data_IF_430451287131
#
_entry.id   IF_430451287131
#
_cell.length_a   1.000
_cell.length_b   1.000
_cell.length_c   1.000
_cell.angle_alpha   90.00
_cell.angle_beta   90.00
_cell.angle_gamma   90.00
#
_symmetry.space_group_name_H-M   'P 1'
#
loop_
_entity.id
_entity.type
_entity.pdbx_description
1 polymer ?
#
# COMPACT_ATOMS: atom_id res chain seq x y z
N UNK A 1 22.71 -3.41 -13.74
CA UNK A 1 20.85 -2.55 -13.98
C UNK A 1 20.05 -2.79 -12.65
N UNK A 2 20.02 -1.95 -12.19
CA UNK A 2 18.96 -1.43 -10.76
C UNK A 2 17.51 -2.40 -11.56
N UNK A 3 17.05 -3.31 -10.89
CA UNK A 3 15.43 -3.44 -11.33
C UNK A 3 14.07 -2.78 -10.62
N UNK A 4 13.66 -2.33 -11.68
CA UNK A 4 12.65 -1.23 -11.44
C UNK A 4 12.02 -1.93 -10.00
N UNK A 5 11.62 -0.85 -9.31
CA UNK A 5 11.59 -1.21 -8.14
C UNK A 5 9.99 -1.24 -7.60
N UNK A 6 8.95 -0.98 -8.54
CA UNK A 6 7.72 -1.02 -8.88
C UNK A 6 7.08 -2.13 -9.45
N UNK A 7 8.22 -3.17 -10.10
CA UNK A 7 8.11 -4.77 -10.78
C UNK A 7 6.73 -5.40 -9.90
N UNK A 8 7.36 -5.78 -8.99
CA UNK A 8 6.45 -6.67 -8.05
C UNK A 8 5.27 -6.01 -7.67
N UNK A 9 4.36 -4.83 -8.00
CA UNK A 9 3.48 -4.64 -7.87
C UNK A 9 2.12 -5.26 -9.29
N UNK A 10 1.16 -4.97 -9.22
CA UNK A 10 -0.04 -5.24 -9.80
C UNK A 10 0.07 -4.04 -11.14
N UNK A 11 -0.66 -4.35 -11.80
CA UNK A 11 -0.55 -2.91 -13.19
C UNK A 11 -1.19 -1.70 -13.04
N UNK A 12 -2.49 -1.76 -12.35
CA UNK A 12 -3.08 -0.84 -11.83
C UNK A 12 -2.58 -0.36 -10.34
N UNK A 13 -1.68 -0.84 -9.52
CA UNK A 13 -1.07 -0.23 -8.77
C UNK A 13 0.26 0.56 -9.13
N UNK A 14 0.90 -0.29 -10.47
CA UNK A 14 2.24 0.66 -11.27
C UNK A 14 1.64 2.08 -11.39
N UNK A 15 0.93 1.85 -12.36
CA UNK A 15 -0.10 3.11 -13.45
C UNK A 15 -0.17 3.93 -12.24
N UNK A 16 -0.94 3.61 -11.53
CA UNK A 16 -1.50 4.82 -10.13
C UNK A 16 -0.07 5.40 -9.37
N UNK A 17 1.09 4.74 -9.08
CA UNK A 17 2.11 5.35 -8.78
C UNK A 17 3.16 6.35 -9.50
N UNK A 18 2.92 5.82 -10.55
CA UNK A 18 3.53 6.68 -11.55
C UNK A 18 3.13 7.53 -12.54
N UNK A 19 1.53 7.96 -11.80
CA UNK A 19 0.62 8.85 -12.50
C UNK A 19 0.45 9.99 -11.45
N UNK A 20 1.30 9.58 -10.12
CA UNK A 20 0.91 10.82 -9.44
C UNK A 20 2.10 10.74 -8.46
N UNK A 21 3.20 10.46 -8.83
CA UNK A 21 5.14 10.18 -8.16
C UNK A 21 5.60 10.18 -9.29
N UNK A 22 6.63 11.71 -9.24
CA UNK A 22 7.79 11.14 -10.38
C UNK A 22 8.28 10.41 -10.42
N UNK A 23 8.58 9.64 -8.92
CA UNK A 23 9.58 8.19 -9.07
C UNK A 23 9.60 7.94 -7.35
N UNK A 24 9.98 6.63 -7.04
CA UNK A 24 10.22 5.86 -6.22
C UNK A 24 11.17 6.44 -5.17
N UNK A 25 11.06 7.16 -3.69
CA UNK A 25 11.52 7.11 -2.90
C UNK A 25 12.88 6.26 -2.28
N UNK A 26 14.20 6.62 -1.95
CA UNK A 26 14.83 5.64 -1.26
C UNK A 26 14.09 4.49 -0.35
N UNK A 27 13.15 4.89 0.42
CA UNK A 27 12.85 4.28 1.55
C UNK A 27 12.00 3.42 0.62
N UNK A 28 11.21 3.73 -0.37
CA UNK A 28 10.20 2.59 -1.36
C UNK A 28 11.42 1.59 -2.44
N UNK A 29 12.30 2.36 -2.77
CA UNK A 29 12.79 1.29 -3.80
C UNK A 29 13.50 0.11 -2.82
N UNK A 30 14.21 0.65 -1.70
CA UNK A 30 14.95 -0.28 -0.69
C UNK A 30 13.56 -1.02 0.11
N UNK A 31 12.64 -0.27 0.62
CA UNK A 31 12.43 -1.39 1.34
C UNK A 31 10.80 -2.60 0.50
N UNK A 32 10.22 -2.26 -0.72
CA UNK A 32 9.12 -2.95 -1.05
C UNK A 32 9.92 -4.63 -1.63
N UNK A 33 11.30 -4.36 -1.95
CA UNK A 33 11.80 -5.76 -2.55
C UNK A 33 11.56 -7.28 -1.24
N UNK A 34 12.15 -6.68 0.23
CA UNK A 34 11.74 -7.56 1.44
C UNK A 34 10.60 -7.70 1.59
N UNK A 35 10.02 -6.63 1.34
CA UNK A 35 8.21 -6.70 1.90
C UNK A 35 7.24 -7.79 0.99
N UNK A 36 7.81 -7.60 -0.77
CA UNK A 36 7.52 -8.53 -0.99
C UNK A 36 7.73 -9.76 -1.20
N UNK A 37 9.06 -10.39 -0.43
CA UNK A 37 9.45 -11.77 -0.31
C UNK A 37 9.22 -11.61 1.22
N UNK A 38 7.86 -11.29 1.84
CA UNK A 38 7.48 -11.58 3.18
C UNK A 38 8.44 -11.38 4.47
N UNK A 39 9.59 -10.71 4.17
CA UNK A 39 10.54 -10.12 4.71
C UNK A 39 10.17 -9.22 6.13
N UNK A 40 10.34 -9.26 7.65
CA UNK A 40 9.98 -8.78 8.33
C UNK A 40 10.99 -7.23 8.08
N UNK A 41 10.14 -5.88 8.11
CA UNK A 41 11.39 -4.86 6.78
C UNK A 41 11.05 -4.17 7.97
N UNK A 42 12.29 -3.46 8.42
CA UNK A 42 12.54 -1.80 8.77
C UNK A 42 13.02 -0.30 8.57
N UNK A 43 12.11 0.10 8.20
CA UNK A 43 12.59 1.47 7.45
C UNK A 43 12.76 2.47 8.26
N UNK A 44 14.30 2.85 8.47
CA UNK A 44 14.71 3.82 8.49
C UNK A 44 14.90 5.17 7.89
N UNK A 45 14.39 5.89 7.82
CA UNK A 45 14.40 7.06 6.93
C UNK A 45 13.71 8.57 7.69
N UNK A 46 14.08 9.69 6.99
CA UNK A 46 13.62 10.41 7.84
C UNK A 46 12.11 10.94 7.27
N UNK A 47 11.28 12.29 8.15
CA UNK A 47 10.00 12.68 7.72
C UNK A 47 9.92 13.17 6.53
N UNK A 48 8.88 12.84 5.63
CA UNK A 48 8.81 13.38 4.64
C UNK A 48 8.89 12.71 3.39
N UNK A 49 9.62 11.59 3.45
CA UNK A 49 10.69 10.39 2.66
C UNK A 49 9.25 9.60 2.05
N UNK A 50 8.00 9.35 2.39
CA UNK A 50 7.09 8.44 1.62
C UNK A 50 7.00 7.18 2.40
N UNK A 51 7.86 6.78 3.79
CA UNK A 51 7.78 5.65 4.49
C UNK A 51 6.22 5.23 4.77
N UNK A 52 5.13 5.79 4.68
CA UNK A 52 3.98 5.59 5.12
C UNK A 52 3.58 4.33 3.74
N UNK A 53 3.70 5.15 3.09
CA UNK A 53 3.39 4.40 1.44
C UNK A 53 4.31 3.43 1.17
N UNK A 54 5.78 3.63 1.62
CA UNK A 54 6.60 2.78 1.62
C UNK A 54 6.00 1.35 2.58
N UNK A 55 5.07 1.20 3.41
CA UNK A 55 4.71 0.03 4.21
C UNK A 55 3.43 -0.38 3.66
N UNK A 56 2.62 0.75 3.18
CA UNK A 56 1.14 0.24 3.05
C UNK A 56 0.89 0.06 1.37
N UNK A 57 1.93 0.46 0.24
CA UNK A 57 1.35 -0.07 -1.08
C UNK A 57 1.81 -0.99 -1.33
N UNK A 58 2.45 -1.93 -0.66
CA UNK A 58 2.33 -3.09 -0.84
C UNK A 58 1.10 -3.93 -0.14
N UNK A 59 0.81 -3.46 1.09
CA UNK A 59 -0.43 -3.94 1.46
C UNK A 59 -1.71 -3.81 0.26
N UNK A 60 -2.06 -2.53 0.26
CA UNK A 60 -2.93 -2.35 -0.71
C UNK A 60 -2.80 -3.31 -1.76
N UNK A 61 -1.76 -3.50 -2.50
CA UNK A 61 -1.73 -4.10 -3.42
C UNK A 61 -2.19 -5.94 -3.89
N UNK A 62 -1.73 -6.37 -2.77
CA UNK A 62 -1.86 -7.70 -1.84
C UNK A 62 -4.22 -7.91 -1.20
N UNK A 63 -4.34 -6.79 -0.96
CA UNK A 63 -5.52 -6.65 -0.54
C UNK A 63 -6.82 -6.61 -1.52
N UNK A 64 -6.06 -5.89 -2.64
CA UNK A 64 -6.64 -5.83 -4.11
C UNK A 64 -6.93 -6.26 -4.79
N UNK A 65 -5.51 -7.28 -4.85
CA UNK A 65 -5.83 -8.22 -6.13
C UNK A 65 -5.73 -9.57 -5.80
N UNK A 66 -5.64 -9.90 -4.37
CA UNK A 66 -5.69 -11.30 -4.05
C UNK A 66 -7.31 -11.46 -3.88
N UNK A 67 -7.80 -12.80 -4.14
CA UNK A 67 -9.23 -13.69 -3.75
C UNK A 67 -9.24 -13.35 -2.16
N UNK A 68 -10.31 -12.26 -1.77
CA UNK A 68 -10.92 -12.24 -0.67
C UNK A 68 -10.97 -14.07 0.17
N UNK A 69 -10.49 -13.76 1.56
CA UNK A 69 -10.76 -15.24 2.10
C UNK A 69 -12.51 -15.12 3.20
N UNK A 70 -12.26 -16.13 3.16
CA UNK A 70 -13.34 -16.00 4.47
C UNK A 70 -13.63 -14.99 5.23
N UNK A 71 -15.09 -15.07 5.49
CA UNK A 71 -15.76 -13.92 6.56
C UNK A 71 -14.18 -13.46 7.29
N UNK A 72 -13.95 -14.55 8.22
CA UNK A 72 -13.62 -14.44 9.27
C UNK A 72 -11.88 -13.91 9.52
N UNK A 73 -11.21 -14.55 8.21
CA UNK A 73 -9.61 -14.12 7.87
C UNK A 73 -9.42 -12.73 7.63
N UNK A 74 -10.39 -12.09 7.11
CA UNK A 74 -10.61 -10.52 6.16
C UNK A 74 -9.70 -9.25 7.10
N UNK A 75 -9.22 -9.37 7.97
CA UNK A 75 -8.44 -8.19 8.43
C UNK A 75 -7.33 -8.87 8.37
N UNK A 76 -6.48 -8.63 7.49
CA UNK A 76 -5.01 -9.07 6.93
C UNK A 76 -4.71 -8.13 7.12
N UNK A 77 -4.78 -6.93 7.57
CA UNK A 77 -3.28 -6.12 7.68
C UNK A 77 -3.74 -5.30 9.17
N UNK A 78 -2.85 -5.06 9.71
CA UNK A 78 -3.05 -4.37 11.25
C UNK A 78 -1.58 -3.19 11.46
N UNK A 79 -2.39 -1.92 11.26
CA UNK A 79 -1.45 -0.64 11.62
C UNK A 79 -1.75 -0.46 12.54
N UNK A 80 -0.33 -0.15 13.79
CA UNK A 80 -0.52 0.28 15.07
C UNK A 80 0.24 0.97 15.43
N UNK A 81 -0.74 2.25 15.60
CA UNK A 81 -0.07 3.79 16.38
C UNK A 81 0.37 3.94 17.79
N UNK A 82 1.22 4.99 17.78
CA UNK A 82 1.32 5.01 19.70
C UNK A 82 0.05 6.47 19.54
N UNK A 83 -0.24 7.37 18.63
CA UNK A 83 -0.98 8.22 18.52
C UNK A 83 -2.27 8.00 18.19
N UNK A 84 -3.52 8.60 18.55
CA UNK A 84 -4.83 8.45 18.01
C UNK A 84 -4.96 9.03 16.76
N UNK A 85 -4.18 10.42 16.87
CA UNK A 85 -4.72 11.16 15.53
C UNK A 85 -3.74 10.64 14.52
N UNK A 86 -2.32 10.21 14.26
CA UNK A 86 -1.54 9.78 13.20
C UNK A 86 -2.74 8.04 13.03
N UNK A 87 -3.78 7.16 13.53
CA UNK A 87 -4.38 6.57 13.09
C UNK A 87 -5.28 7.10 11.96
N UNK A 88 -5.97 8.29 12.13
CA UNK A 88 -6.71 8.94 12.05
C UNK A 88 -6.40 9.62 10.46
N UNK A 89 -5.17 9.93 10.43
CA UNK A 89 -4.28 10.44 9.22
C UNK A 89 -3.68 9.56 8.33
N UNK A 90 -3.32 8.46 8.79
CA UNK A 90 -3.32 7.01 8.17
C UNK A 90 -4.56 6.76 7.03
N UNK A 91 -5.34 6.85 7.85
CA UNK A 91 -6.75 6.18 7.29
C UNK A 91 -7.25 7.01 6.23
N UNK A 92 -6.91 8.73 6.05
CA UNK A 92 -7.43 9.91 5.54
C UNK A 92 -6.30 9.56 4.49
N UNK A 93 -5.04 9.29 4.62
CA UNK A 93 -4.34 9.35 3.51
C UNK A 93 -4.18 8.21 2.68
N UNK A 94 -4.77 6.87 2.90
CA UNK A 94 -5.62 5.99 2.39
C UNK A 94 -6.06 5.78 1.25
N UNK A 95 -7.32 6.86 1.32
CA UNK A 95 -8.53 6.90 0.57
C UNK A 95 -8.08 7.53 -0.88
N UNK A 96 -7.16 8.56 -0.78
CA UNK A 96 -6.50 8.36 -2.49
C UNK A 96 -6.07 7.17 -2.98
N UNK A 97 -5.13 6.37 -2.22
CA UNK A 97 -4.59 5.56 -3.40
C UNK A 97 -5.50 4.55 -3.52
N UNK A 98 -6.34 4.20 -2.58
CA UNK A 98 -7.76 3.19 -2.87
C UNK A 98 -8.23 3.48 -3.83
N UNK A 99 -8.82 4.60 -4.12
CA UNK A 99 -9.79 5.35 -4.92
C UNK A 99 -9.03 5.48 -6.15
N UNK A 100 -7.28 5.83 -6.59
CA UNK A 100 -7.18 6.27 -7.93
C UNK A 100 -6.63 4.68 -8.53
N UNK A 101 -6.63 3.51 -7.57
CA UNK A 101 -5.90 2.47 -8.07
C UNK A 101 -7.18 1.49 -8.40
N UNK A 102 -8.34 2.51 -7.85
CA UNK A 102 -9.98 1.27 -8.28
C UNK A 102 -10.12 1.61 -9.42
N UNK A 103 -9.77 3.33 -9.72
CA UNK A 103 -10.60 3.53 -10.96
C UNK A 103 -9.49 3.05 -12.36
N UNK A 104 -7.93 2.61 -12.00
CA UNK A 104 -7.32 2.67 -12.77
C UNK A 104 -7.30 0.46 -13.54
N UNK A 105 -8.46 0.04 -11.93
CA UNK A 105 -8.58 -1.42 -12.34
C UNK A 105 -9.53 -1.30 -12.93
N UNK A 106 -10.46 -0.80 -12.91
CA UNK A 106 -11.98 -0.66 -13.64
C UNK A 106 -11.98 -0.02 -15.02
N UNK A 107 -11.01 0.52 -15.30
CA UNK A 107 -10.76 1.35 -17.14
C UNK A 107 -9.65 -0.30 -17.70
N UNK A 108 -9.26 -0.56 -16.94
CA UNK A 108 -8.23 -1.68 -17.47
C UNK A 108 -9.22 -3.51 -17.42
N UNK A 109 -10.17 -3.06 -16.90
CA UNK A 109 -11.01 -4.61 -16.60
C UNK A 109 -10.75 -5.81 -15.73
N UNK A 110 -9.44 -5.15 -15.19
CA UNK A 110 -8.83 -6.13 -14.17
C UNK A 110 -9.63 -6.23 -13.16
N UNK A 111 -9.58 -7.40 -12.03
CA UNK A 111 -10.71 -7.69 -11.11
C UNK A 111 -9.60 -6.99 -9.56
N UNK A 112 -10.93 -6.41 -8.93
CA UNK A 112 -10.23 -6.01 -7.56
C UNK A 112 -10.96 -6.28 -6.64
N UNK A 113 -10.58 -6.04 -5.35
CA UNK A 113 -11.74 -5.85 -4.37
C UNK A 113 -11.25 -4.29 -3.57
N UNK A 114 -12.30 -3.82 -3.08
CA UNK A 114 -11.96 -2.43 -2.31
C UNK A 114 -12.08 -2.86 -1.05
N UNK A 115 -10.51 -2.60 -0.23
CA UNK A 115 -10.14 -2.81 1.24
C UNK A 115 -11.24 -2.45 2.10
N UNK A 116 -11.50 -2.79 3.19
CA UNK A 116 -12.16 -1.64 4.15
C UNK A 116 -11.27 -1.14 5.13
N UNK A 117 -11.49 0.26 5.47
CA UNK A 117 -10.31 0.44 6.45
C UNK A 117 -11.33 0.87 8.10
N UNK A 118 -11.02 0.14 9.37
CA UNK A 118 -11.64 0.23 10.34
C UNK A 118 -10.50 0.77 11.36
N UNK A 119 -10.81 1.77 12.02
CA UNK A 119 -10.22 2.28 13.26
C UNK A 119 -10.63 1.66 14.04
N UNK A 120 -9.84 1.26 15.85
CA UNK A 120 -10.06 0.46 16.63
C UNK A 120 -9.34 1.68 17.81
N UNK A 121 -9.62 2.57 18.33
CA UNK A 121 -9.20 3.75 19.98
C UNK A 121 -9.56 2.96 20.91
N UNK A 122 -9.22 2.85 22.02
CA UNK A 122 -9.57 2.92 23.10
C UNK A 122 -9.94 4.49 23.40
#
# INVERSE_FOLDING_TARGET
>A
MTADPLTPFHAPVREWFSASFDAPTRPQALGWPPIARGESTLILAPTGSGKTLTAFLWCLDRLMFTPPPEKKARCRVLYVSPLKALAVDVERNLRAPLAGIAQLAERRGDAFTTPAIAIRTG
#
